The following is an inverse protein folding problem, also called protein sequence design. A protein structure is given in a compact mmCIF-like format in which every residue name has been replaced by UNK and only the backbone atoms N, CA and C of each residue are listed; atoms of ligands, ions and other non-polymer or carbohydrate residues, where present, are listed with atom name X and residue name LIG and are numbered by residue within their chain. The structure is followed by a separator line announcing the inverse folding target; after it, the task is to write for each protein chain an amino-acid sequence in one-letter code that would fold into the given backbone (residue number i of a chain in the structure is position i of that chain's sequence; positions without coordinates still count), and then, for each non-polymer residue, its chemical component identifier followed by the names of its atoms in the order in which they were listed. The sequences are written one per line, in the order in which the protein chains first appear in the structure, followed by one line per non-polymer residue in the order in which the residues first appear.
data_IF_014041892261
#
_entry.id   IF_014041892261
#
_cell.length_a   1.000
_cell.length_b   1.000
_cell.length_c   1.000
_cell.angle_alpha   90.00
_cell.angle_beta   90.00
_cell.angle_gamma   90.00
#
_symmetry.space_group_name_H-M   'P 1'
#
loop_
_entity.id
_entity.type
_entity.pdbx_description
1 polymer ?
#
# COMPACT_ATOMS: atom_id res chain seq x y z
N UNK A 1 3.61 -34.63 -11.14
CA UNK A 1 3.56 -33.46 -11.56
C UNK A 1 3.88 -32.53 -10.99
N UNK A 2 4.48 -31.45 -11.80
CA UNK A 2 5.59 -30.27 -11.57
C UNK A 2 3.69 -29.03 -11.27
N UNK A 3 4.32 -28.35 -9.78
CA UNK A 3 3.22 -27.58 -9.36
C UNK A 3 3.50 -26.26 -10.69
N UNK A 4 2.34 -26.14 -10.95
CA UNK A 4 2.15 -24.95 -11.79
C UNK A 4 2.53 -24.02 -11.03
N UNK A 5 3.60 -23.00 -11.32
CA UNK A 5 4.06 -21.40 -11.12
C UNK A 5 2.69 -20.40 -10.91
N UNK A 6 2.58 -20.09 -9.88
CA UNK A 6 1.28 -19.06 -10.06
C UNK A 6 2.04 -17.84 -10.55
N UNK A 7 1.08 -17.14 -11.67
CA UNK A 7 1.36 -15.98 -12.61
C UNK A 7 0.91 -14.84 -11.95
N UNK A 8 1.81 -14.35 -11.38
CA UNK A 8 1.90 -12.79 -10.66
C UNK A 8 1.92 -11.98 -11.32
N UNK A 9 0.93 -10.50 -11.69
CA UNK A 9 1.05 -9.92 -12.40
C UNK A 9 0.65 -8.38 -11.66
N UNK A 10 1.66 -7.46 -11.97
CA UNK A 10 1.10 -6.07 -11.01
C UNK A 10 0.83 -5.04 -12.15
N UNK A 11 -0.61 -4.32 -12.10
CA UNK A 11 -0.85 -3.85 -13.15
C UNK A 11 -1.44 -2.31 -12.64
N UNK A 12 -1.01 -1.38 -13.11
CA UNK A 12 -1.40 0.14 -13.10
C UNK A 12 -3.18 -0.01 -12.77
N UNK A 13 -3.82 0.98 -12.40
CA UNK A 13 -5.28 0.54 -12.56
C UNK A 13 -5.57 1.80 -13.49
N UNK A 14 -6.70 1.51 -14.54
CA UNK A 14 -6.51 2.45 -15.47
C UNK A 14 -8.24 3.19 -16.03
N UNK A 15 -8.68 2.46 -15.12
CA UNK A 15 -10.16 2.36 -15.31
C UNK A 15 -11.01 2.61 -13.98
N UNK A 16 -12.46 2.67 -13.97
CA UNK A 16 -12.93 2.74 -12.50
C UNK A 16 -13.55 1.04 -12.21
N UNK A 17 -13.53 0.40 -13.22
CA UNK A 17 -13.62 -0.54 -12.91
C UNK A 17 -12.60 -1.68 -12.47
N UNK A 18 -11.34 -1.16 -12.86
CA UNK A 18 -10.25 -1.51 -12.07
C UNK A 18 -10.07 -1.63 -10.92
N UNK A 19 -10.34 0.06 -10.86
CA UNK A 19 -10.63 1.06 -9.56
C UNK A 19 -11.62 0.24 -8.30
N UNK A 20 -12.84 -0.37 -9.05
CA UNK A 20 -13.63 -1.04 -8.27
C UNK A 20 -13.26 -2.63 -7.48
N UNK A 21 -12.19 -3.20 -8.78
CA UNK A 21 -11.68 -4.51 -8.11
C UNK A 21 -10.58 -3.76 -6.95
N UNK A 22 -10.04 -2.95 -6.75
CA UNK A 22 -9.03 -2.72 -6.03
C UNK A 22 -9.79 -2.34 -4.23
N UNK A 23 -10.65 -1.63 -5.00
CA UNK A 23 -11.43 -1.24 -3.84
C UNK A 23 -12.45 -2.20 -3.34
N UNK A 24 -12.71 -3.58 -3.97
CA UNK A 24 -13.34 -4.68 -3.37
C UNK A 24 -12.44 -5.21 -2.27
N UNK A 25 -10.72 -5.32 -2.77
CA UNK A 25 -9.93 -6.02 -2.10
C UNK A 25 -9.86 -5.18 -0.73
N UNK A 26 -9.79 -4.44 -0.65
CA UNK A 26 -9.99 -2.96 0.25
C UNK A 26 -11.08 -3.57 1.40
N UNK A 27 -11.69 -3.63 0.51
CA UNK A 27 -13.38 -4.15 2.17
C UNK A 27 -12.85 -5.19 2.57
N UNK A 28 -12.96 -6.25 1.74
CA UNK A 28 -12.40 -7.45 2.53
C UNK A 28 -11.51 -7.38 3.52
N UNK A 29 -10.13 -7.03 3.24
CA UNK A 29 -9.18 -6.41 4.25
C UNK A 29 -9.52 -5.72 5.26
N UNK A 30 -10.01 -4.38 4.75
CA UNK A 30 -10.09 -3.77 6.07
C UNK A 30 -11.13 -3.28 6.87
N UNK A 31 -12.07 -3.87 5.96
CA UNK A 31 -13.77 -3.49 6.89
C UNK A 31 -13.98 -4.56 6.55
N UNK A 32 -14.04 -5.40 6.17
CA UNK A 32 -14.27 -7.16 6.99
C UNK A 32 -13.38 -7.79 7.98
N UNK A 33 -12.20 -7.54 7.65
CA UNK A 33 -11.18 -8.54 8.25
C UNK A 33 -10.68 -7.35 9.64
N UNK A 34 -10.71 -6.18 9.32
CA UNK A 34 -10.02 -5.42 10.58
C UNK A 34 -11.13 -4.57 11.01
N UNK A 35 -12.43 -4.54 10.55
CA UNK A 35 -13.29 -3.58 11.29
C UNK A 35 -12.84 -2.15 10.86
N UNK A 36 -12.15 -1.44 10.04
CA UNK A 36 -12.12 -0.40 9.80
C UNK A 36 -13.35 0.39 9.19
N UNK A 37 -14.01 1.63 9.84
CA UNK A 37 -15.19 1.99 9.04
C UNK A 37 -14.93 2.37 7.52
N UNK A 38 -16.22 2.43 6.95
CA UNK A 38 -16.15 2.46 5.83
C UNK A 38 -15.93 3.89 4.97
N UNK A 39 -15.96 4.68 6.07
CA UNK A 39 -16.55 6.03 6.40
C UNK A 39 -14.76 6.78 6.22
N UNK A 40 -13.96 5.74 6.99
CA UNK A 40 -12.23 6.14 6.74
C UNK A 40 -11.52 5.81 6.16
N UNK A 41 -11.93 4.30 5.84
CA UNK A 41 -10.87 3.77 4.14
C UNK A 41 -11.18 4.41 2.99
N UNK A 42 -12.38 4.86 2.51
CA UNK A 42 -12.57 5.35 1.59
C UNK A 42 -12.28 6.51 1.38
N UNK A 43 -11.25 7.73 1.04
CA UNK A 43 -11.22 8.81 1.36
C UNK A 43 -11.04 9.65 -0.04
N UNK A 44 -11.01 10.75 0.24
CA UNK A 44 -10.82 11.72 -0.94
C UNK A 44 -9.48 11.90 -2.12
N UNK A 45 -8.33 11.35 -1.02
CA UNK A 45 -7.37 10.66 -2.00
C UNK A 45 -7.46 9.79 -3.02
N UNK A 46 -8.42 8.97 -3.24
CA UNK A 46 -8.62 8.00 -3.99
C UNK A 46 -8.87 8.21 -5.51
N UNK A 47 -9.67 9.51 -5.57
CA UNK A 47 -9.66 10.23 -6.89
C UNK A 47 -8.12 10.38 -7.19
N UNK A 48 -7.15 10.50 -6.97
CA UNK A 48 -5.82 11.35 -7.40
C UNK A 48 -4.47 10.40 -7.01
N UNK A 49 -5.04 8.77 -6.55
CA UNK A 49 -4.23 7.87 -6.11
C UNK A 49 -3.89 7.72 -7.17
N UNK A 50 -2.39 7.11 -7.37
CA UNK A 50 -1.67 5.93 -8.21
C UNK A 50 -1.81 4.42 -7.62
N UNK A 51 -2.85 3.78 -7.98
CA UNK A 51 -3.29 2.50 -7.59
C UNK A 51 -2.90 1.53 -8.14
N UNK A 52 -2.57 0.23 -7.48
CA UNK A 52 -2.23 -0.73 -8.36
C UNK A 52 -2.59 -1.82 -8.04
N UNK A 53 -2.93 -3.02 -8.82
CA UNK A 53 -3.57 -4.37 -8.69
C UNK A 53 -2.66 -5.15 -9.07
N UNK A 54 -2.79 -6.29 -7.86
CA UNK A 54 -1.72 -7.37 -8.45
C UNK A 54 -2.81 -9.00 -8.49
N UNK A 55 -2.76 -9.82 -9.60
CA UNK A 55 -3.23 -10.95 -9.99
C UNK A 55 -2.67 -11.82 -10.16
N UNK A 56 -3.03 -12.72 -9.56
CA UNK A 56 -2.77 -14.27 -9.84
C UNK A 56 -3.88 -15.25 -10.61
N UNK A 57 -3.18 -15.70 -11.52
CA UNK A 57 -3.90 -16.04 -12.72
C UNK A 57 -4.80 -15.36 -13.41
N UNK A 58 -4.69 -14.34 -13.06
CA UNK A 58 -6.20 -13.44 -14.03
C UNK A 58 -7.06 -12.72 -13.01
N UNK A 59 -6.47 -13.14 -11.42
CA UNK A 59 -7.49 -12.80 -10.50
C UNK A 59 -7.27 -11.80 -9.68
N UNK A 60 -8.07 -10.75 -9.19
CA UNK A 60 -7.60 -9.86 -8.22
C UNK A 60 -6.91 -10.00 -6.94
N UNK A 61 -6.36 -10.26 -6.50
CA UNK A 61 -5.96 -10.53 -5.43
C UNK A 61 -5.35 -9.58 -4.18
N UNK A 62 -4.42 -8.06 -4.78
CA UNK A 62 -4.08 -7.53 -3.85
C UNK A 62 -4.03 -6.10 -4.52
N UNK A 63 -3.85 -5.39 -3.49
CA UNK A 63 -3.68 -3.70 -4.08
C UNK A 63 -2.76 -2.79 -2.91
N UNK A 64 -2.50 -1.61 -3.58
CA UNK A 64 -1.88 -0.65 -2.93
C UNK A 64 -1.70 1.07 -3.61
N UNK A 65 -1.55 1.73 -3.06
CA UNK A 65 -2.02 3.26 -3.67
C UNK A 65 -0.51 4.06 -2.80
N UNK A 66 -0.11 5.17 -3.99
CA UNK A 66 0.59 5.96 -3.75
C UNK A 66 0.13 7.38 -3.98
N UNK A 67 0.19 7.96 -2.86
CA UNK A 67 -0.68 9.74 -3.01
C UNK A 67 0.98 10.56 -2.63
N UNK A 68 0.91 11.47 -3.65
CA UNK A 68 2.07 12.67 -3.68
C UNK A 68 1.46 13.83 -2.19
N UNK A 69 1.99 13.55 -1.44
CA UNK A 69 1.69 14.46 -0.10
C UNK A 69 1.95 16.07 -0.47
N UNK A 70 1.16 16.90 -0.32
CA UNK A 70 1.28 18.45 -0.53
C UNK A 70 2.42 18.87 0.17
N UNK A 71 2.98 18.45 0.96
CA UNK A 71 3.91 19.14 1.72
C UNK A 71 5.02 17.77 2.47
N UNK A 72 6.44 18.10 2.59
CA UNK A 72 7.11 16.93 2.97
C UNK A 72 6.50 16.29 4.78
N UNK A 73 7.08 15.36 5.13
CA UNK A 73 7.17 15.12 6.40
C UNK A 73 7.62 16.55 7.81
N UNK A 74 7.34 15.95 8.66
CA UNK A 74 8.20 17.14 9.44
C UNK A 74 9.64 16.79 9.59
N UNK A 75 10.44 17.94 9.24
CA UNK A 75 11.55 17.80 9.30
C UNK A 75 12.08 17.17 8.37
N UNK A 76 11.68 17.02 6.92
CA UNK A 76 12.47 16.61 5.44
C UNK A 76 12.31 17.95 4.48
N UNK A 77 12.62 17.53 3.61
CA UNK A 77 12.84 18.80 2.53
C UNK A 77 11.84 18.06 1.12
N UNK A 78 11.56 18.40 -0.21
CA UNK A 78 11.51 18.05 -1.19
C UNK A 78 9.76 17.32 -1.53
N UNK A 79 9.30 16.59 -1.92
CA UNK A 79 8.46 15.98 -2.67
C UNK A 79 8.69 14.57 -2.26
N UNK A 80 7.29 14.45 -1.65
CA UNK A 80 7.01 13.37 -0.74
C UNK A 80 5.99 12.29 -1.29
N UNK A 81 6.16 11.32 -1.40
CA UNK A 81 4.78 10.36 -1.57
C UNK A 81 4.61 9.63 -0.43
N UNK A 82 3.02 9.09 -0.21
CA UNK A 82 2.58 8.15 0.84
C UNK A 82 2.12 6.82 0.29
N UNK A 83 2.56 6.08 0.70
CA UNK A 83 2.42 4.30 0.22
C UNK A 83 1.79 4.02 1.26
N UNK A 84 0.12 3.51 0.48
CA UNK A 84 -1.03 3.00 2.24
C UNK A 84 -2.04 2.28 0.92
N UNK A 85 -2.52 1.76 1.99
CA UNK A 85 -3.78 1.25 1.44
C UNK A 85 -3.80 -0.60 0.96
N UNK A 86 -2.18 -0.62 1.41
CA UNK A 86 -1.40 -1.72 1.04
C UNK A 86 -2.50 -3.26 1.66
N UNK A 87 -3.14 -4.42 0.46
CA UNK A 87 -4.22 -5.09 1.18
C UNK A 87 -3.63 -6.04 0.36
N UNK A 88 -3.94 -7.86 0.89
CA UNK A 88 -3.69 -8.75 -0.33
C UNK A 88 -4.38 -9.53 0.86
N UNK A 89 -5.53 -10.39 0.20
CA UNK A 89 -6.63 -11.51 0.14
C UNK A 89 -5.90 -12.37 1.28
N UNK A 90 -6.62 -12.74 2.19
CA UNK A 90 -6.05 -13.71 3.48
C UNK A 90 -5.09 -15.35 2.69
N UNK A 91 -5.79 -15.50 1.98
CA UNK A 91 -5.36 -16.56 1.27
C UNK A 91 -4.21 -16.67 0.43
N UNK A 92 -3.47 -15.39 -0.39
CA UNK A 92 -2.76 -15.13 -1.22
C UNK A 92 -1.65 -14.34 -0.30
N UNK A 93 -1.45 -14.30 0.94
CA UNK A 93 -0.91 -14.08 1.89
C UNK A 93 0.72 -14.74 2.09
N UNK A 94 1.64 -14.89 2.54
CA UNK A 94 2.80 -15.19 2.91
C UNK A 94 3.64 -15.65 1.31
N UNK A 95 3.36 -14.96 -0.46
CA UNK A 95 3.74 -15.45 -1.17
C UNK A 95 4.69 -14.39 -1.92
N UNK A 96 5.01 -13.45 -1.33
CA UNK A 96 5.51 -12.18 -1.90
C UNK A 96 4.63 -10.99 -2.36
N UNK A 97 3.47 -11.21 -2.26
CA UNK A 97 2.62 -10.13 -3.40
C UNK A 97 2.67 -8.84 -2.57
N UNK A 98 2.81 -8.60 -1.07
CA UNK A 98 3.25 -7.65 -0.31
C UNK A 98 4.27 -6.40 -1.06
N UNK A 99 5.49 -7.80 -1.40
CA UNK A 99 6.59 -7.30 -1.39
C UNK A 99 6.37 -6.66 -2.81
N UNK A 100 6.10 -7.26 -3.88
CA UNK A 100 5.84 -6.26 -5.19
C UNK A 100 5.16 -5.23 -5.75
N UNK A 101 4.33 -5.32 -4.82
CA UNK A 101 2.91 -4.13 -4.68
C UNK A 101 3.83 -3.17 -4.03
N UNK A 102 5.10 -3.05 -3.19
CA UNK A 102 5.90 -1.96 -2.33
C UNK A 102 6.66 -1.74 -3.43
N UNK A 103 7.25 -2.71 -4.31
CA UNK A 103 8.58 -1.96 -4.99
C UNK A 103 8.50 -1.96 -6.42
N UNK A 104 6.64 -1.85 -6.70
CA UNK A 104 6.30 -1.49 -7.43
C UNK A 104 5.98 0.18 -7.54
N UNK A 105 4.93 0.42 -6.24
CA UNK A 105 5.08 2.09 -5.66
C UNK A 105 6.40 2.44 -5.77
N UNK A 106 6.94 2.08 -4.82
CA UNK A 106 8.20 2.32 -4.85
C UNK A 106 8.74 3.04 -6.21
N UNK A 107 8.97 2.21 -6.99
CA UNK A 107 9.63 2.51 -8.83
C UNK A 107 8.88 3.88 -9.30
N UNK A 108 7.42 3.46 -9.03
CA UNK A 108 6.57 5.07 -9.61
C UNK A 108 6.95 6.24 -8.67
N UNK A 109 7.18 6.43 -7.25
CA UNK A 109 7.71 7.34 -6.80
C UNK A 109 8.96 7.83 -7.40
N UNK A 110 9.73 6.58 -7.58
CA UNK A 110 11.32 7.04 -8.36
C UNK A 110 11.17 7.86 -9.56
N UNK A 111 10.34 6.98 -10.28
CA UNK A 111 10.20 7.92 -11.69
C UNK A 111 9.64 9.40 -11.94
N UNK A 112 8.37 9.56 -10.40
CA UNK A 112 8.06 11.16 -10.55
C UNK A 112 9.36 12.17 -9.75
N UNK A 113 10.21 11.17 -9.57
CA UNK A 113 11.75 12.30 -9.41
C UNK A 113 11.44 12.83 -7.25
N UNK A 114 10.21 11.87 -6.97
CA UNK A 114 9.95 12.30 -4.69
C UNK A 114 11.15 11.77 -4.30
N UNK A 115 11.50 12.60 -3.60
CA UNK A 115 12.89 12.85 -2.54
C UNK A 115 12.87 11.42 -1.66
N UNK A 116 11.26 11.11 -1.09
CA UNK A 116 11.12 10.23 -0.60
C UNK A 116 9.77 9.45 -0.66
N UNK A 117 9.56 8.25 0.22
CA UNK A 117 8.05 8.27 0.54
C UNK A 117 7.78 7.52 2.25
N UNK A 118 6.86 7.78 2.39
CA UNK A 118 6.57 7.75 4.19
C UNK A 118 5.45 6.48 3.75
N UNK A 119 4.90 5.62 4.74
CA UNK A 119 3.98 4.96 5.54
C UNK A 119 3.66 5.26 6.89
N UNK A 120 1.95 5.04 6.87
CA UNK A 120 1.42 4.89 8.03
C UNK A 120 1.29 3.39 8.38
N UNK A 121 2.15 2.28 9.11
CA UNK A 121 2.53 0.99 9.39
C UNK A 121 1.74 0.67 10.77
N UNK A 122 0.72 -0.28 10.66
CA UNK A 122 0.24 -0.78 11.48
C UNK A 122 1.30 -1.78 12.45
N UNK A 123 1.34 -1.74 13.26
CA UNK A 123 2.28 -1.91 14.15
C UNK A 123 3.15 -3.72 13.99
N UNK A 124 2.01 -4.58 13.55
CA UNK A 124 2.54 -5.78 13.42
C UNK A 124 3.19 -6.15 11.56
N UNK A 125 2.84 -4.92 11.47
CA UNK A 125 3.20 -4.69 9.57
C UNK A 125 4.77 -4.31 10.00
N UNK A 126 5.31 -3.56 11.02
CA UNK A 126 6.16 -2.65 11.13
C UNK A 126 7.51 -3.10 10.34
N UNK A 127 7.93 -4.38 11.23
CA UNK A 127 9.12 -5.52 10.45
C UNK A 127 8.88 -5.62 8.72
N UNK A 128 7.98 -5.71 8.45
CA UNK A 128 7.81 -5.99 6.90
C UNK A 128 8.35 -4.62 5.82
N UNK A 129 8.37 -3.48 6.46
CA UNK A 129 8.94 -2.14 6.18
C UNK A 129 10.16 -1.90 6.65
N UNK A 130 10.16 -2.18 7.84
CA UNK A 130 11.51 -2.25 7.80
C UNK A 130 13.20 -3.06 7.13
N UNK A 131 11.89 -4.29 6.56
CA UNK A 131 13.04 -4.88 5.71
C UNK A 131 13.22 -4.27 4.30
N UNK A 132 12.38 -3.42 4.09
CA UNK A 132 12.53 -2.79 3.12
C UNK A 132 13.32 -1.69 3.06
N UNK A 133 13.83 -1.06 4.32
CA UNK A 133 14.33 0.12 4.33
C UNK A 133 13.65 1.50 4.79
N UNK A 134 12.45 1.16 5.51
CA UNK A 134 12.32 1.91 6.24
C UNK A 134 12.41 1.84 7.37
N UNK A 135 12.64 3.58 7.98
CA UNK A 135 13.24 4.07 9.66
C UNK A 135 12.02 4.12 9.98
N UNK A 136 11.09 4.10 11.19
CA UNK A 136 10.21 4.50 12.17
C UNK A 136 10.76 5.91 12.35
N UNK A 137 9.15 6.77 12.69
CA UNK A 137 9.89 8.01 13.28
C UNK A 137 8.49 8.75 14.35
N UNK A 138 8.80 9.01 15.35
CA UNK A 138 8.22 9.30 16.40
C UNK A 138 7.27 8.58 16.77
N UNK A 139 6.40 8.94 17.62
CA UNK A 139 5.62 8.22 18.59
C UNK A 139 4.40 7.31 17.90
N UNK A 140 3.63 6.06 18.77
CA UNK A 140 2.53 4.93 18.42
C UNK A 140 1.74 6.08 17.96
N UNK A 141 0.75 5.39 17.29
CA UNK A 141 -0.42 6.97 17.35
C UNK A 141 -1.73 5.72 16.77
N UNK A 142 -3.02 6.51 16.68
CA UNK A 142 -3.97 5.43 16.38
C UNK A 142 -4.84 5.95 15.62
N UNK A 143 -4.94 5.14 14.68
CA UNK A 143 -5.91 5.83 13.46
C UNK A 143 -6.82 4.56 12.87
N UNK A 144 -7.89 4.99 13.11
CA UNK A 144 -8.85 3.39 12.52
C UNK A 144 -8.77 2.52 13.64
N UNK A 145 -8.63 2.68 14.71
CA UNK A 145 -8.96 1.87 15.88
C UNK A 145 -7.53 1.47 16.20
N UNK A 146 -6.62 1.42 15.37
CA UNK A 146 -5.76 0.35 15.08
C UNK A 146 -4.12 1.27 15.16
N UNK A 147 -2.81 0.65 16.27
CA UNK A 147 -2.15 1.52 16.44
C UNK A 147 -1.19 1.39 15.50
N UNK A 148 -0.66 2.73 14.92
CA UNK A 148 0.55 2.77 14.17
C UNK A 148 1.67 3.41 14.38
N UNK A 149 3.02 3.56 13.15
CA UNK A 149 4.15 4.52 13.35
C UNK A 149 4.07 4.68 12.01
N UNK A 150 4.62 6.38 11.50
CA UNK A 150 5.39 6.79 10.62
C UNK A 150 6.69 6.06 10.91
N UNK A 151 6.72 5.37 9.13
CA UNK A 151 8.13 5.15 8.89
C UNK A 151 8.34 5.58 7.44
N UNK A 152 9.71 5.71 7.30
CA UNK A 152 9.96 6.54 5.96
C UNK A 152 11.15 6.24 5.63
N UNK A 153 11.07 6.31 4.06
CA UNK A 153 12.98 5.73 3.10
C UNK A 153 12.84 6.70 2.14
N UNK A 154 14.39 7.37 2.27
CA UNK A 154 14.89 7.95 1.42
C UNK A 154 15.40 7.02 -0.13
N UNK A 155 15.16 8.45 -0.96
CA UNK A 155 15.53 7.26 -2.28
C UNK A 155 17.19 7.91 -2.76
#
# INVERSE_FOLDING_TARGET
MTATDTKLVIAQVKNEAELFQALAIREVVFIEEQHVPETIERDAEDARAHHLLAFADGHAIGTGRLVVRPRPPEGETGTWGQIGRMAVLQSERKHGVGNLLLRELEGEARRRGLTGVLVHAQLYALGFYEHHGYQPVGAVFEEAGIDHVEARKHF
#
